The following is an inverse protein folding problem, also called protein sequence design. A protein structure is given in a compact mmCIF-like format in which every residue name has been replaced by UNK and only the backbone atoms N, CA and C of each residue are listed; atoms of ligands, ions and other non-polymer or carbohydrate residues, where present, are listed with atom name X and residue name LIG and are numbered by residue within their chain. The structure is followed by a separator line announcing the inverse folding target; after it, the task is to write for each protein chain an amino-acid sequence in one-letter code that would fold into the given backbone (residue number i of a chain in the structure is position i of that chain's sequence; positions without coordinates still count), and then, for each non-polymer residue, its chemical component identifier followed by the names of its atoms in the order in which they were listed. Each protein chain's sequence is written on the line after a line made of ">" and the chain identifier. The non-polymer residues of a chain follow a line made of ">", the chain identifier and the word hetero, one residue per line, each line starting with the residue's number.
data_IF_500907367091
#
_entry.id   IF_500907367091
#
_cell.length_a   1.000
_cell.length_b   1.000
_cell.length_c   1.000
_cell.angle_alpha   90.00
_cell.angle_beta   90.00
_cell.angle_gamma   90.00
#
_symmetry.space_group_name_H-M   'P 1'
#
loop_
_entity.id
_entity.type
_entity.pdbx_description
1 polymer ?
#
# COMPACT_ATOMS: atom_id res chain seq x y z
N UNK A 1 -5.09 25.58 -1.47
CA UNK A 1 -4.36 25.24 -2.84
C UNK A 1 -4.75 24.49 -3.42
N UNK A 2 -4.33 25.18 -5.37
CA UNK A 2 -4.84 24.89 -5.93
C UNK A 2 -3.76 23.72 -6.73
N UNK A 3 -4.51 22.49 -7.23
CA UNK A 3 -4.11 21.07 -6.72
C UNK A 3 -3.02 21.19 -7.84
N UNK A 4 -3.09 22.04 -9.03
CA UNK A 4 -1.46 22.00 -10.10
C UNK A 4 -0.21 22.33 -9.54
N UNK A 5 -0.46 23.22 -7.89
CA UNK A 5 0.12 23.50 -7.15
C UNK A 5 0.96 22.75 -6.08
N UNK A 6 -0.40 21.68 -5.91
CA UNK A 6 0.23 20.38 -5.38
C UNK A 6 1.03 19.64 -5.92
N UNK A 7 0.74 19.04 -6.96
CA UNK A 7 0.83 18.14 -8.23
C UNK A 7 2.63 19.13 -8.43
N UNK A 8 2.49 19.83 -8.98
CA UNK A 8 4.30 20.66 -9.05
C UNK A 8 4.98 20.65 -8.03
N UNK A 9 4.39 20.98 -6.98
CA UNK A 9 5.06 20.99 -5.74
C UNK A 9 5.52 19.79 -5.20
N UNK A 10 4.84 18.61 -5.39
CA UNK A 10 5.39 16.70 -5.33
C UNK A 10 6.26 16.37 -6.80
N UNK A 11 6.08 17.43 -7.54
CA UNK A 11 6.90 16.61 -8.97
C UNK A 11 8.55 17.70 -8.61
N UNK A 12 8.66 19.03 -8.04
CA UNK A 12 9.72 19.55 -7.48
C UNK A 12 10.52 19.13 -6.22
N UNK A 13 9.67 18.68 -5.34
CA UNK A 13 10.11 18.08 -3.76
C UNK A 13 10.64 16.69 -4.40
N UNK A 14 10.25 15.99 -4.88
CA UNK A 14 10.29 13.92 -5.52
C UNK A 14 10.94 14.10 -6.71
N UNK A 15 11.39 14.52 -7.33
CA UNK A 15 12.51 13.93 -8.50
C UNK A 15 13.69 13.63 -8.05
N UNK A 16 14.26 11.90 -8.26
CA UNK A 16 13.79 11.26 -9.54
C UNK A 16 13.34 9.97 -8.97
N UNK A 17 12.23 9.94 -7.96
CA UNK A 17 11.78 8.87 -7.22
C UNK A 17 10.54 8.77 -7.55
N UNK A 18 9.13 9.52 -8.28
CA UNK A 18 7.97 9.52 -9.25
C UNK A 18 8.16 8.61 -10.41
N UNK A 19 7.50 7.61 -10.07
CA UNK A 19 7.26 7.01 -11.52
C UNK A 19 5.93 7.53 -12.12
N UNK A 20 5.27 7.66 -11.63
CA UNK A 20 3.77 8.58 -12.20
C UNK A 20 3.27 9.54 -11.37
N UNK A 21 2.47 10.28 -11.74
CA UNK A 21 1.33 11.02 -11.19
C UNK A 21 -0.21 11.84 -11.59
N UNK A 22 -1.24 10.74 -10.86
CA UNK A 22 -2.15 11.43 -11.66
C UNK A 22 -3.50 11.98 -10.27
N UNK A 23 -4.66 13.04 -11.09
CA UNK A 23 -5.21 13.77 -10.17
C UNK A 23 -6.64 12.90 -10.63
N UNK A 24 -7.07 12.17 -9.48
CA UNK A 24 -7.77 11.68 -10.18
C UNK A 24 -9.65 12.35 -9.73
N UNK A 25 -9.73 13.26 -8.88
CA UNK A 25 -10.46 14.10 -8.99
C UNK A 25 -9.91 15.47 -7.72
N UNK A 26 -11.10 16.31 -7.80
CA UNK A 26 -10.53 17.36 -6.96
C UNK A 26 -10.48 17.17 -5.38
N UNK A 27 -8.95 17.27 -4.82
CA UNK A 27 -8.55 17.16 -3.62
C UNK A 27 -7.94 15.90 -3.29
N UNK A 28 -8.01 15.13 -4.69
CA UNK A 28 -7.34 13.33 -4.83
C UNK A 28 -6.32 13.23 -5.35
N UNK A 29 -4.84 13.21 -5.28
CA UNK A 29 -3.91 12.81 -5.94
C UNK A 29 -3.20 11.16 -5.73
N UNK A 30 -3.18 10.86 -6.93
CA UNK A 30 -2.14 9.41 -6.71
C UNK A 30 -1.01 9.74 -7.63
N UNK A 31 -0.15 8.92 -6.91
CA UNK A 31 1.64 8.96 -7.09
C UNK A 31 2.39 7.62 -6.64
N UNK A 32 2.72 7.34 -8.41
CA UNK A 32 3.65 5.67 -8.14
C UNK A 32 4.72 6.34 -8.00
N UNK A 33 5.28 5.09 -6.94
CA UNK A 33 6.93 5.34 -6.63
C UNK A 33 7.67 3.93 -6.63
N UNK A 34 8.61 3.60 -6.64
CA UNK A 34 9.52 2.48 -6.63
C UNK A 34 9.13 1.49 -5.34
N UNK A 35 9.12 0.73 -4.58
CA UNK A 35 8.91 0.40 -3.53
C UNK A 35 10.43 0.62 -2.38
N UNK A 36 11.98 1.00 -3.49
CA UNK A 36 13.07 1.56 -2.81
C UNK A 36 13.20 2.83 -2.41
N UNK A 37 11.91 4.09 -2.87
CA UNK A 37 11.61 5.15 -2.51
C UNK A 37 10.27 5.62 -1.56
N UNK A 38 9.83 4.63 -1.40
CA UNK A 38 8.36 4.68 -0.62
C UNK A 38 9.12 4.94 0.75
N UNK A 39 10.10 4.77 1.61
CA UNK A 39 10.39 5.48 2.90
C UNK A 39 10.80 6.82 2.65
N UNK A 40 11.50 7.56 1.64
CA UNK A 40 11.45 8.53 1.52
C UNK A 40 10.80 9.53 1.30
N UNK A 41 9.97 9.36 0.01
CA UNK A 41 8.38 10.00 -0.05
C UNK A 41 7.69 10.03 1.09
N UNK A 42 7.76 8.74 2.07
CA UNK A 42 6.63 9.09 3.33
C UNK A 42 7.03 9.81 4.09
N UNK A 43 8.55 10.24 3.91
CA UNK A 43 9.54 11.31 4.89
C UNK A 43 9.21 12.54 4.62
N UNK A 44 9.25 12.63 3.31
CA UNK A 44 8.82 14.16 3.07
C UNK A 44 7.55 14.56 2.86
N UNK A 45 6.75 13.78 2.49
CA UNK A 45 5.19 13.73 3.01
C UNK A 45 4.90 14.17 4.21
N UNK A 46 5.63 13.53 4.96
CA UNK A 46 5.43 14.09 6.59
C UNK A 46 5.94 14.74 7.15
N UNK A 47 7.10 15.68 6.44
CA UNK A 47 7.53 16.75 6.52
C UNK A 47 6.69 18.22 5.74
N UNK A 48 6.36 17.70 4.87
CA UNK A 48 5.08 18.64 4.22
C UNK A 48 3.98 18.78 4.90
N UNK A 49 3.86 18.14 6.34
CA UNK A 49 2.40 18.30 7.24
C UNK A 49 1.41 16.69 6.93
N UNK A 50 1.66 15.76 5.97
CA UNK A 50 0.82 14.86 5.52
C UNK A 50 1.25 13.74 6.91
N UNK A 51 0.44 14.22 7.71
CA UNK A 51 0.72 13.46 9.14
C UNK A 51 0.06 12.61 9.19
N UNK A 52 -1.87 12.46 8.36
CA UNK A 52 -2.53 11.56 8.65
C UNK A 52 -2.91 10.16 7.84
N UNK A 53 -2.53 9.61 8.53
CA UNK A 53 -2.61 8.06 7.64
C UNK A 53 -3.75 7.55 7.95
N UNK A 54 -4.57 7.91 6.71
CA UNK A 54 -6.13 7.50 6.53
C UNK A 54 -6.12 5.48 6.46
N UNK A 55 -5.14 4.56 5.84
CA UNK A 55 -4.77 3.69 5.64
C UNK A 55 -3.79 3.14 4.50
N UNK A 56 -4.05 2.26 4.76
CA UNK A 56 -2.99 1.08 3.87
C UNK A 56 -3.80 0.09 3.31
N UNK A 57 -4.00 0.26 1.66
CA UNK A 57 -4.93 -0.80 1.18
C UNK A 57 -4.26 -1.76 0.21
N UNK A 58 -4.19 -3.33 0.61
CA UNK A 58 -3.45 -3.64 -0.14
C UNK A 58 -4.40 -4.52 -1.34
N UNK A 59 -3.65 -4.45 -2.49
CA UNK A 59 -4.25 -5.50 -3.75
C UNK A 59 -3.78 -6.41 -4.28
N UNK A 60 -4.10 -7.22 -4.55
CA UNK A 60 -3.62 -8.33 -5.91
C UNK A 60 -4.57 -8.30 -7.32
N UNK A 61 -3.46 -7.90 -8.37
CA UNK A 61 -3.93 -7.69 -9.67
C UNK A 61 -3.03 -9.22 -10.33
N UNK A 62 -3.36 -8.76 -11.62
CA UNK A 62 -2.87 -9.98 -12.33
C UNK A 62 -1.11 -9.68 -12.65
N UNK A 63 -0.58 -8.85 -12.22
CA UNK A 63 1.01 -8.61 -12.11
C UNK A 63 1.83 -8.64 -10.98
N UNK A 64 0.58 -9.03 -10.13
CA UNK A 64 1.54 -8.91 -8.42
C UNK A 64 0.09 -8.00 -7.19
N UNK A 65 0.92 -7.70 -6.21
CA UNK A 65 0.33 -6.74 -5.28
C UNK A 65 0.73 -5.23 -5.86
N UNK A 66 -0.21 -4.66 -5.23
CA UNK A 66 -0.42 -2.77 -5.09
C UNK A 66 -0.86 -2.96 -3.22
N UNK A 67 0.83 -1.76 -2.78
CA UNK A 67 0.16 -1.04 -1.66
C UNK A 67 -0.15 0.39 -1.74
N UNK A 68 -1.35 0.99 -1.17
CA UNK A 68 -1.89 2.07 -1.16
C UNK A 68 -1.90 2.39 -0.08
N UNK A 69 -1.14 3.84 0.32
CA UNK A 69 -0.57 4.48 0.86
C UNK A 69 -1.64 5.45 0.98
N UNK A 70 -2.35 5.85 2.36
CA UNK A 70 -3.62 7.18 2.49
C UNK A 70 -3.07 8.00 3.35
N UNK A 71 -2.77 9.04 2.64
CA UNK A 71 -2.30 10.61 3.33
C UNK A 71 -3.10 11.32 3.23
N UNK A 72 -3.31 12.25 4.32
CA UNK A 72 -4.48 13.47 4.38
C UNK A 72 -3.61 14.42 4.90
N UNK A 73 -4.24 15.96 4.48
CA UNK A 73 -3.80 17.04 4.95
C UNK A 73 -4.82 18.36 4.48
N UNK A 74 -5.54 18.60 5.28
CA UNK A 74 -6.14 19.71 5.09
C UNK A 74 -7.45 19.77 3.74
N UNK A 75 -8.08 18.74 4.14
CA UNK A 75 -9.09 18.14 2.95
C UNK A 75 -8.24 17.89 1.49
N UNK A 76 -7.30 17.72 1.64
CA UNK A 76 -6.13 16.64 0.29
C UNK A 76 -5.96 15.43 0.61
N UNK A 77 -6.23 14.12 -0.09
CA UNK A 77 -6.06 13.24 -0.08
C UNK A 77 -5.02 12.58 -0.80
N UNK A 78 -3.94 12.21 -0.45
CA UNK A 78 -2.96 11.96 -1.23
C UNK A 78 -2.25 10.45 -1.15
N UNK A 79 -2.86 9.72 -2.01
CA UNK A 79 -2.14 8.43 -2.59
C UNK A 79 -1.16 7.93 -2.86
N UNK A 80 -0.16 7.39 -1.93
CA UNK A 80 0.98 6.79 -2.53
C UNK A 80 1.00 5.11 -3.11
N UNK A 81 1.10 4.60 -4.36
CA UNK A 81 1.20 3.75 -4.80
C UNK A 81 2.59 2.93 -4.58
N UNK A 82 2.57 1.91 -4.54
CA UNK A 82 3.79 1.12 -4.78
C UNK A 82 3.38 -0.26 -5.06
N UNK A 83 4.08 -1.28 -6.39
CA UNK A 83 3.95 -2.17 -7.14
C UNK A 83 4.62 -3.11 -6.54
N UNK A 84 4.49 -4.49 -5.92
CA UNK A 84 5.33 -5.26 -5.65
C UNK A 84 5.15 -6.35 -7.14
N UNK A 85 6.12 -6.99 -7.27
CA UNK A 85 6.01 -8.47 -8.14
C UNK A 85 5.61 -9.61 -7.35
N UNK A 86 4.35 -10.73 -7.29
CA UNK A 86 4.10 -11.64 -7.11
C UNK A 86 5.43 -12.71 -6.53
N UNK A 87 6.61 -13.03 -6.87
CA UNK A 87 7.81 -13.60 -6.58
C UNK A 87 8.46 -12.67 -5.50
N UNK A 88 8.58 -11.34 -5.67
CA UNK A 88 8.97 -10.27 -4.35
C UNK A 88 8.21 -8.93 -3.99
N UNK A 89 7.61 -10.06 -2.76
CA UNK A 89 5.83 -9.93 -2.04
C UNK A 89 6.56 -8.77 -0.44
N UNK A 90 8.02 -8.50 -0.87
CA UNK A 90 8.49 -7.58 0.30
C UNK A 90 8.66 -6.13 0.20
N UNK A 91 7.71 -5.41 1.15
CA UNK A 91 7.95 -3.69 1.11
C UNK A 91 8.60 -3.34 2.15
N UNK A 92 9.32 -1.97 2.12
CA UNK A 92 9.84 -1.75 3.88
C UNK A 92 8.64 -1.07 4.49
N UNK A 93 8.65 -1.30 5.60
CA UNK A 93 7.80 -0.61 6.73
C UNK A 93 7.92 0.86 6.63
N UNK A 94 6.79 1.42 7.10
CA UNK A 94 7.00 2.98 6.98
C UNK A 94 6.46 2.91 8.86
N UNK A 95 6.73 2.39 9.75
CA UNK A 95 6.13 2.20 11.04
C UNK A 95 6.97 3.27 12.22
N UNK A 96 8.44 3.50 11.40
CA UNK A 96 9.26 4.05 12.38
C UNK A 96 9.21 6.23 12.05
N UNK A 97 8.32 6.08 10.37
CA UNK A 97 8.26 7.35 10.28
C UNK A 97 6.80 8.04 10.54
N UNK A 98 5.66 6.77 10.55
CA UNK A 98 4.25 6.88 10.76
C UNK A 98 3.65 5.63 11.84
N UNK A 99 3.64 6.14 13.22
CA UNK A 99 3.80 4.64 13.56
C UNK A 99 2.10 4.56 13.19
N UNK A 100 1.12 4.83 12.92
CA UNK A 100 -0.08 4.62 12.63
C UNK A 100 -0.35 3.11 11.86
N UNK A 101 0.78 3.15 11.00
CA UNK A 101 1.24 2.31 9.93
C UNK A 101 1.28 0.75 10.16
N UNK A 102 1.82 0.23 11.79
CA UNK A 102 1.65 -0.70 12.31
C UNK A 102 0.66 -1.39 12.35
N UNK A 103 -0.74 -1.27 12.81
CA UNK A 103 -2.10 -2.25 12.34
C UNK A 103 -2.26 -2.37 10.27
N UNK A 104 -1.94 -1.33 9.92
CA UNK A 104 -2.24 -1.45 8.74
C UNK A 104 -1.63 -2.54 7.77
N UNK A 105 -0.18 -2.44 7.89
CA UNK A 105 0.98 -3.63 7.63
C UNK A 105 1.22 -4.83 8.07
N UNK A 106 0.37 -4.88 9.26
CA UNK A 106 0.02 -6.11 9.65
C UNK A 106 -1.38 -6.91 9.21
N UNK A 107 -2.39 -5.79 8.94
CA UNK A 107 -3.15 -6.26 8.30
C UNK A 107 -3.03 -6.87 7.12
N UNK A 108 -2.11 -6.03 6.15
CA UNK A 108 -1.93 -6.33 4.50
C UNK A 108 -1.06 -7.79 4.97
N UNK A 109 0.01 -7.52 5.72
CA UNK A 109 0.45 -9.15 5.85
C UNK A 109 -0.53 -10.38 6.15
N UNK A 110 -1.12 -10.50 7.07
CA UNK A 110 -2.57 -11.51 7.82
C UNK A 110 -3.22 -11.90 6.47
N UNK A 111 -3.96 -10.85 5.65
CA UNK A 111 -4.67 -11.37 4.74
C UNK A 111 -4.16 -11.41 3.09
N UNK A 112 -3.08 -11.25 2.89
CA UNK A 112 -2.48 -11.21 1.84
C UNK A 112 -0.60 -11.99 1.37
N UNK A 113 -0.21 -12.02 2.37
CA UNK A 113 1.04 -12.43 2.96
C UNK A 113 1.92 -11.68 2.59
N UNK A 114 1.80 -10.39 2.49
CA UNK A 114 2.84 -9.58 2.20
C UNK A 114 4.11 -9.19 3.20
N UNK A 115 5.14 -9.20 3.40
CA UNK A 115 5.86 -8.99 4.15
C UNK A 115 6.36 -7.40 4.32
N UNK A 116 6.71 -6.96 5.58
CA UNK A 116 7.64 -5.97 5.80
C UNK A 116 8.59 -5.94 6.73
N UNK A 117 9.78 -5.43 5.67
CA UNK A 117 11.22 -5.11 5.96
C UNK A 117 11.48 -4.36 6.77
N UNK A 118 11.93 -4.65 8.16
CA UNK A 118 12.16 -3.78 9.49
C UNK A 118 10.65 -3.80 10.65
N UNK A 119 9.37 -4.59 10.07
CA UNK A 119 8.98 -4.31 10.92
C UNK A 119 9.24 -5.01 12.09
N UNK A 120 8.68 -4.30 13.68
CA UNK A 120 8.84 -5.34 14.51
C UNK A 120 8.00 -6.32 15.30
N UNK A 121 6.79 -5.93 14.82
CA UNK A 121 5.70 -7.67 14.86
C UNK A 121 4.64 -7.92 14.05
N UNK A 122 5.14 -8.80 13.03
CA UNK A 122 4.13 -9.09 12.20
C UNK A 122 3.40 -10.59 12.42
N UNK A 123 3.39 -10.63 14.07
CA UNK A 123 2.70 -11.53 14.19
C UNK A 123 0.99 -11.84 13.72
N UNK A 124 0.14 -12.45 13.52
CA UNK A 124 -1.26 -12.77 13.38
C UNK A 124 -1.92 -12.02 14.02
N UNK A 125 -3.06 -10.67 13.17
CA UNK A 125 -3.38 -9.88 13.76
C UNK A 125 -4.88 -9.67 13.85
N UNK A 126 -5.63 -10.62 12.38
CA UNK A 126 -7.00 -10.30 12.16
C UNK A 126 -7.62 -11.74 12.13
N UNK A 127 -7.00 -12.81 11.80
CA UNK A 127 -7.02 -14.36 11.71
C UNK A 127 -7.29 -14.96 12.97
N UNK A 128 -7.99 -16.15 13.16
CA UNK A 128 -8.16 -16.88 14.42
C UNK A 128 -6.79 -17.80 14.24
N UNK A 129 -6.74 -17.75 15.78
CA UNK A 129 -5.25 -18.35 16.51
C UNK A 129 -5.76 -19.87 15.83
N UNK A 130 -6.20 -20.26 15.34
CA UNK A 130 -6.70 -21.66 14.51
C UNK A 130 -6.75 -21.58 13.03
N UNK A 131 -6.21 -20.90 12.54
CA UNK A 131 -6.20 -20.24 11.64
C UNK A 131 -5.16 -21.12 10.62
N UNK A 132 -4.90 -21.77 9.62
CA UNK A 132 -3.68 -22.70 8.60
C UNK A 132 -3.15 -21.42 8.92
N UNK A 133 -1.52 -22.27 9.25
CA UNK A 133 -0.35 -21.34 8.64
C UNK A 133 -0.19 -21.06 7.11
N UNK A 134 0.53 -19.55 6.64
CA UNK A 134 0.38 -19.56 5.29
C UNK A 134 -1.07 -19.47 4.38
N UNK A 135 -1.67 -19.35 4.87
CA UNK A 135 -2.86 -19.39 4.50
C UNK A 135 -3.60 -17.88 4.23
N UNK A 136 -3.43 -17.18 3.27
CA UNK A 136 -3.68 -16.02 3.09
C UNK A 136 -5.23 -15.50 2.57
N UNK A 137 -6.12 -15.37 3.11
CA UNK A 137 -7.93 -15.22 2.77
C UNK A 137 -7.73 -14.48 1.25
N UNK A 138 -7.08 -13.35 1.15
CA UNK A 138 -7.25 -12.68 -0.28
C UNK A 138 -5.74 -12.68 -0.76
N UNK A 139 -5.05 -13.52 -0.67
CA UNK A 139 -4.25 -13.77 -1.76
C UNK A 139 -5.14 -14.90 -2.82
N UNK A 140 -4.76 -14.24 -3.77
CA UNK A 140 -5.69 -15.02 -5.00
C UNK A 140 -4.62 -15.89 -5.51
N UNK A 141 -4.64 -17.42 -5.14
CA UNK A 141 -3.89 -18.34 -5.78
C UNK A 141 -4.25 -19.33 -7.04
N UNK A 142 -3.65 -20.04 -7.51
CA UNK A 142 -4.53 -21.06 -8.64
C UNK A 142 -5.29 -22.13 -8.19
N UNK A 143 -5.65 -21.80 -6.32
CA UNK A 143 -6.41 -22.31 -6.33
C UNK A 143 -8.56 -21.46 -6.21
N UNK A 144 -8.57 -21.05 -7.55
CA UNK A 144 -9.55 -20.01 -7.23
C UNK A 144 -10.18 -20.19 -8.79
N UNK A 145 -9.22 -20.94 -9.15
CA UNK A 145 -9.53 -21.49 -10.90
C UNK A 145 -10.46 -22.66 -10.67
N UNK A 146 -10.09 -23.51 -9.93
CA UNK A 146 -10.54 -24.83 -9.49
C UNK A 146 -12.12 -24.39 -9.01
N UNK A 147 -12.36 -23.68 -7.84
CA UNK A 147 -13.68 -23.59 -7.56
C UNK A 147 -14.47 -22.78 -8.67
N UNK A 148 -14.25 -21.54 -9.38
CA UNK A 148 -15.31 -21.51 -10.59
C UNK A 148 -15.34 -21.89 -11.10
N UNK A 149 -14.71 -23.07 -11.61
CA UNK A 149 -15.23 -24.02 -12.62
C UNK A 149 -16.18 -25.06 -12.33
N UNK A 150 -16.42 -25.68 -11.28
CA UNK A 150 -17.19 -26.03 -10.29
C UNK A 150 -18.32 -25.48 -9.98
N UNK A 151 -18.28 -24.46 -9.73
CA UNK A 151 -19.57 -23.03 -9.35
C UNK A 151 -20.34 -22.72 -11.07
N UNK A 152 -19.97 -23.00 -12.48
CA UNK A 152 -20.32 -23.12 -13.58
C UNK A 152 -21.33 -24.34 -14.21
N UNK A 153 -20.87 -25.58 -13.04
CA UNK A 153 -21.91 -26.87 -13.60
C UNK A 153 -22.85 -27.00 -12.53
N UNK A 154 -23.82 -26.07 -12.52
CA UNK A 154 -25.31 -26.55 -12.50
C UNK A 154 -26.54 -26.09 -13.07
#
# INVERSE_FOLDING_TARGET
>A
MSETAIVKKLSDLIPPHIMDVSVLREGQILVQVSKDHLRNVIASLKDEGFTHLVGITALQTENGFELLYHLSKAGTLLTVRIDLPLDDDVAPTITDIIPGALLYEREAHDLFGIKFEGHLDLKPFILPDNWPADVYPLRKGKAEEKNETQSKRV
#
